data_IF_228166872396
#
_entry.id   IF_228166872396
#
_cell.length_a   1.000
_cell.length_b   1.000
_cell.length_c   1.000
_cell.angle_alpha   90.00
_cell.angle_beta   90.00
_cell.angle_gamma   90.00
#
_symmetry.space_group_name_H-M   'P 1'
#
loop_
_entity.id
_entity.type
_entity.pdbx_description
1 polymer ?
#
# COMPACT_ATOMS: atom_id res chain seq x y z
N UNK A 1 -39.92 38.64 -48.22
CA UNK A 1 -40.03 37.44 -47.80
C UNK A 1 -38.75 37.08 -47.48
N UNK A 2 -38.69 36.63 -45.83
CA UNK A 2 -37.33 35.82 -45.68
C UNK A 2 -37.26 34.09 -45.75
N UNK A 3 -36.14 34.40 -45.36
CA UNK A 3 -35.72 32.75 -46.32
C UNK A 3 -35.40 32.06 -44.75
N UNK A 4 -36.67 31.12 -44.66
CA UNK A 4 -36.77 30.12 -43.72
C UNK A 4 -35.33 29.03 -43.80
N UNK A 5 -34.41 29.61 -42.50
CA UNK A 5 -33.06 28.72 -42.07
C UNK A 5 -33.69 27.52 -41.30
N UNK A 6 -33.87 26.42 -42.30
CA UNK A 6 -34.08 25.22 -41.49
C UNK A 6 -32.90 24.77 -40.17
N UNK A 7 -33.19 24.93 -39.17
CA UNK A 7 -32.27 24.88 -37.76
C UNK A 7 -32.03 22.94 -38.25
N UNK A 8 -31.65 22.39 -38.92
CA UNK A 8 -30.66 21.04 -38.16
C UNK A 8 -30.77 20.49 -36.87
N UNK A 9 -31.53 20.10 -36.23
CA UNK A 9 -31.09 19.52 -34.85
C UNK A 9 -30.40 18.48 -34.91
N UNK A 10 -29.23 18.66 -34.42
CA UNK A 10 -27.77 17.60 -34.49
C UNK A 10 -28.36 16.55 -33.45
N UNK A 11 -28.09 15.44 -34.22
CA UNK A 11 -28.77 13.69 -33.23
C UNK A 11 -27.08 13.49 -32.45
N UNK A 12 -27.17 13.18 -31.19
CA UNK A 12 -26.33 12.15 -30.76
C UNK A 12 -25.91 12.97 -29.54
N UNK A 13 -26.45 13.54 -28.04
CA UNK A 13 -26.01 13.41 -27.07
C UNK A 13 -26.58 11.98 -26.67
N UNK A 14 -25.20 11.19 -26.67
CA UNK A 14 -24.93 9.79 -26.16
C UNK A 14 -25.44 10.10 -24.75
N UNK A 15 -26.39 8.93 -24.15
CA UNK A 15 -26.55 8.96 -22.66
C UNK A 15 -25.42 9.15 -21.79
N UNK A 16 -25.03 9.83 -20.89
CA UNK A 16 -23.97 9.55 -20.34
C UNK A 16 -24.02 8.54 -19.47
N UNK A 17 -24.05 7.16 -18.95
CA UNK A 17 -23.58 6.43 -18.55
C UNK A 17 -23.24 6.45 -17.31
N UNK A 18 -24.64 6.15 -16.13
CA UNK A 18 -24.37 6.43 -15.19
C UNK A 18 -23.21 5.67 -14.63
N UNK A 19 -22.15 6.33 -14.44
CA UNK A 19 -21.01 5.80 -13.73
C UNK A 19 -21.36 4.77 -12.78
N UNK A 20 -20.91 3.74 -12.74
CA UNK A 20 -21.90 3.13 -11.70
C UNK A 20 -20.97 2.88 -10.78
N UNK A 21 -21.63 3.11 -9.00
CA UNK A 21 -21.15 3.21 -7.92
C UNK A 21 -20.22 1.91 -7.48
N UNK A 22 -20.33 1.56 -7.92
CA UNK A 22 -19.83 0.04 -7.70
C UNK A 22 -18.18 -0.13 -7.29
N UNK A 23 -17.23 0.98 -7.96
CA UNK A 23 -16.12 0.92 -8.07
C UNK A 23 -15.56 1.61 -6.34
N UNK A 24 -16.59 3.11 -6.23
CA UNK A 24 -16.36 3.98 -5.03
C UNK A 24 -16.62 3.00 -3.97
N UNK A 25 -17.91 2.11 -3.89
CA UNK A 25 -18.50 1.24 -3.19
C UNK A 25 -17.54 0.26 -2.60
N UNK A 26 -16.75 -0.62 -3.71
CA UNK A 26 -15.36 -1.76 -3.52
C UNK A 26 -14.29 -0.77 -2.79
N UNK A 27 -13.71 0.48 -3.32
CA UNK A 27 -12.86 1.01 -2.12
C UNK A 27 -13.28 0.86 -0.48
N UNK A 28 -14.59 1.15 -0.36
CA UNK A 28 -14.99 1.75 0.81
C UNK A 28 -15.13 0.38 1.63
N UNK A 29 -15.27 -0.41 1.01
CA UNK A 29 -16.03 -1.80 1.70
C UNK A 29 -14.00 -2.63 1.83
N UNK A 30 -13.20 -2.30 0.72
CA UNK A 30 -11.56 -2.46 0.91
C UNK A 30 -11.11 -2.04 2.08
N UNK A 31 -11.53 -0.73 2.02
CA UNK A 31 -10.56 -0.06 3.69
C UNK A 31 -10.97 -0.29 4.57
N UNK A 32 -12.14 -0.34 4.66
CA UNK A 32 -12.68 -0.81 6.14
C UNK A 32 -12.37 -2.46 6.59
N UNK A 33 -12.38 -3.32 5.60
CA UNK A 33 -11.89 -4.74 5.73
C UNK A 33 -9.95 -4.57 6.07
N UNK A 34 -9.23 -3.72 5.06
CA UNK A 34 -7.97 -3.57 5.47
C UNK A 34 -8.08 -3.00 6.85
N UNK A 35 -8.37 -2.24 7.60
CA UNK A 35 -8.98 -1.55 8.69
C UNK A 35 -8.63 -2.84 10.02
N UNK A 36 -9.93 -3.35 9.46
CA UNK A 36 -10.26 -4.21 10.11
C UNK A 36 -9.18 -5.71 10.78
N UNK A 37 -9.22 -5.83 9.62
CA UNK A 37 -8.27 -6.99 9.25
C UNK A 37 -6.40 -6.88 10.05
N UNK A 38 -6.23 -5.19 9.86
CA UNK A 38 -4.81 -5.38 10.31
C UNK A 38 -4.89 -4.93 11.84
N UNK A 39 -6.33 -4.47 12.24
CA UNK A 39 -6.62 -4.22 13.90
C UNK A 39 -6.90 -5.90 14.49
N UNK A 40 -7.33 -7.18 13.93
CA UNK A 40 -6.96 -8.15 14.69
C UNK A 40 -5.99 -8.88 14.36
N UNK A 41 -5.01 -8.65 13.44
CA UNK A 41 -3.79 -9.00 13.07
C UNK A 41 -2.40 -8.55 14.15
N UNK A 42 -2.75 -7.49 14.72
CA UNK A 42 -1.97 -6.78 15.49
C UNK A 42 -2.67 -7.02 17.19
N UNK A 43 -3.70 -7.68 17.21
CA UNK A 43 -3.95 -7.82 18.30
C UNK A 43 -3.81 -9.40 19.00
N UNK A 44 -3.33 -10.03 18.00
CA UNK A 44 -3.12 -11.94 17.98
C UNK A 44 -1.97 -11.59 17.53
N UNK A 45 -0.50 -10.93 17.30
CA UNK A 45 0.40 -10.86 17.03
C UNK A 45 1.02 -10.80 18.45
N UNK A 46 0.50 -9.33 18.94
CA UNK A 46 0.95 -8.83 19.87
C UNK A 46 0.41 -10.43 21.36
N UNK A 47 -0.70 -11.06 21.60
CA UNK A 47 -1.19 -11.81 22.49
C UNK A 47 -0.11 -12.94 21.90
N UNK A 48 0.42 -13.43 20.91
CA UNK A 48 1.31 -14.74 20.83
C UNK A 48 2.68 -14.41 21.26
N UNK A 49 3.02 -12.69 21.27
CA UNK A 49 4.76 -12.34 21.40
C UNK A 49 4.50 -13.00 23.37
N UNK A 50 3.62 -12.07 24.07
CA UNK A 50 3.25 -12.11 25.38
C UNK A 50 3.30 -13.56 26.10
N UNK A 51 2.61 -14.17 25.43
CA UNK A 51 2.44 -15.80 25.69
C UNK A 51 3.94 -16.75 25.58
N UNK A 52 4.48 -16.07 24.46
CA UNK A 52 5.81 -16.30 24.25
C UNK A 52 6.65 -16.05 25.48
N UNK A 53 7.19 -14.53 25.73
CA UNK A 53 7.61 -13.85 26.83
C UNK A 53 7.44 -14.60 28.09
N UNK A 54 5.91 -14.78 28.52
CA UNK A 54 5.81 -15.03 29.49
C UNK A 54 6.20 -16.76 29.91
N UNK A 55 6.60 -17.61 29.03
CA UNK A 55 6.83 -18.83 28.72
C UNK A 55 5.53 -19.70 28.84
N UNK A 56 4.33 -18.96 28.98
CA UNK A 56 3.40 -19.95 28.93
C UNK A 56 2.98 -20.66 27.92
N UNK A 57 3.07 -20.62 26.32
CA UNK A 57 3.70 -21.20 25.17
C UNK A 57 5.06 -21.95 25.23
N UNK A 58 5.31 -22.89 24.76
CA UNK A 58 6.45 -23.46 24.05
C UNK A 58 6.41 -23.67 22.52
N UNK A 59 5.90 -22.73 21.88
CA UNK A 59 5.66 -23.61 20.07
C UNK A 59 6.74 -23.03 19.52
N UNK A 60 6.99 -24.04 18.19
CA UNK A 60 8.17 -23.57 17.39
C UNK A 60 7.13 -22.27 16.57
N UNK A 61 8.60 -21.44 15.88
CA UNK A 61 8.13 -20.20 15.78
C UNK A 61 7.41 -20.41 14.19
N UNK A 62 5.96 -20.38 15.07
CA UNK A 62 4.91 -19.95 13.97
C UNK A 62 4.57 -18.60 13.45
N UNK A 63 5.44 -17.53 14.05
CA UNK A 63 5.21 -16.22 13.73
C UNK A 63 5.11 -15.61 12.07
N UNK A 64 6.00 -16.34 11.41
CA UNK A 64 5.83 -16.23 9.89
C UNK A 64 4.73 -16.34 9.10
N UNK A 65 3.86 -17.81 9.73
CA UNK A 65 3.03 -18.25 9.65
C UNK A 65 1.83 -17.14 9.79
N UNK A 66 1.86 -16.94 10.52
CA UNK A 66 0.84 -15.91 11.22
C UNK A 66 1.07 -14.14 10.00
N UNK A 67 2.12 -13.66 9.84
CA UNK A 67 2.17 -13.28 8.90
C UNK A 67 1.49 -13.09 7.47
N UNK A 68 2.28 -14.68 6.76
CA UNK A 68 1.53 -15.26 5.64
C UNK A 68 -0.15 -15.07 5.46
N UNK A 69 -0.55 -15.71 6.35
CA UNK A 69 -2.15 -15.96 6.84
C UNK A 69 -2.69 -14.18 6.93
N UNK A 70 -1.69 -13.17 7.56
CA UNK A 70 -2.45 -11.58 7.08
C UNK A 70 -2.15 -11.51 5.55
N UNK A 71 -1.16 -11.43 5.10
CA UNK A 71 -0.70 -11.06 3.94
C UNK A 71 -1.89 -11.86 2.65
N UNK A 72 -2.24 -13.22 2.73
CA UNK A 72 -3.18 -13.34 2.18
C UNK A 72 -4.70 -13.64 2.18
N UNK A 73 -5.24 -12.80 3.77
CA UNK A 73 -6.50 -12.22 3.89
C UNK A 73 -6.62 -11.06 3.17
N UNK A 74 -5.57 -10.36 3.58
CA UNK A 74 -5.35 -8.67 2.66
C UNK A 74 -5.68 -9.54 1.07
N UNK A 75 -4.64 -10.02 0.42
CA UNK A 75 -4.33 -10.39 -1.09
C UNK A 75 -5.34 -10.33 -1.93
N UNK A 76 -5.99 -11.54 -1.13
CA UNK A 76 -7.09 -12.18 -1.68
C UNK A 76 -8.54 -11.50 -2.08
N UNK A 77 -8.78 -10.53 -1.38
CA UNK A 77 -10.32 -9.83 -1.52
C UNK A 77 -9.92 -8.49 -2.35
N UNK A 78 -8.68 -8.10 -2.53
CA UNK A 78 -8.33 -6.87 -2.95
C UNK A 78 -7.75 -7.52 -4.38
N UNK A 79 -7.41 -8.61 -4.98
CA UNK A 79 -7.44 -9.53 -6.10
C UNK A 79 -8.70 -9.22 -6.96
N UNK A 80 -9.49 -10.11 -5.90
CA UNK A 80 -11.14 -10.37 -6.37
C UNK A 80 -11.97 -9.26 -6.63
N UNK A 81 -11.70 -8.17 -5.81
CA UNK A 81 -12.49 -6.95 -6.10
C UNK A 81 -11.77 -5.84 -7.37
N UNK A 82 -10.70 -6.50 -7.63
CA UNK A 82 -10.46 -5.47 -8.81
C UNK A 82 -10.27 -6.53 -10.18
N UNK A 83 -10.96 -7.28 -10.11
CA UNK A 83 -11.11 -8.44 -11.11
C UNK A 83 -13.09 -8.12 -11.69
N UNK A 84 -13.19 -7.60 -10.11
CA UNK A 84 -15.15 -7.78 -10.90
C UNK A 84 -15.31 -5.92 -10.81
N UNK A 85 -14.50 -5.32 -10.77
CA UNK A 85 -14.52 -3.55 -10.57
C UNK A 85 -14.37 -3.58 -12.13
N UNK A 86 -15.17 -2.73 -12.80
CA UNK A 86 -15.12 -2.42 -13.83
C UNK A 86 -14.41 -0.94 -14.44
N UNK A 87 -14.41 -0.31 -13.53
CA UNK A 87 -14.76 1.39 -13.05
C UNK A 87 -13.15 1.27 -13.50
N UNK A 88 -12.12 2.34 -14.16
CA UNK A 88 -10.48 1.90 -14.48
C UNK A 88 -9.70 2.96 -13.56
N UNK A 89 -10.32 3.51 -12.41
CA UNK A 89 -10.11 4.29 -11.79
C UNK A 89 -9.61 3.78 -10.90
N UNK A 90 -11.24 2.79 -9.84
CA UNK A 90 -10.95 2.19 -8.89
C UNK A 90 -10.33 1.24 -9.03
N UNK A 91 -10.52 0.48 -10.14
CA UNK A 91 -9.71 -1.01 -10.45
C UNK A 91 -7.89 -0.60 -10.22
N UNK A 92 -7.58 0.21 -10.93
CA UNK A 92 -6.19 0.97 -10.44
C UNK A 92 -5.84 0.61 -9.55
N UNK A 93 -6.71 1.31 -8.61
CA UNK A 93 -6.21 1.84 -7.02
C UNK A 93 -6.22 0.06 -6.15
N UNK A 94 -7.44 -0.53 -6.92
CA UNK A 94 -7.44 -1.98 -5.49
C UNK A 94 -5.38 -2.59 -6.15
N UNK A 95 -5.39 -2.52 -7.79
CA UNK A 95 -4.35 -3.23 -8.27
C UNK A 95 -3.45 -2.50 -8.00
N UNK A 96 -3.01 -1.76 -7.17
CA UNK A 96 -2.17 -0.92 -6.86
C UNK A 96 -2.24 -1.44 -5.36
N UNK A 97 -3.00 -1.79 -4.29
CA UNK A 97 -2.83 -2.17 -3.20
C UNK A 97 -2.64 -4.16 -3.16
N UNK A 98 -2.83 -4.30 -4.22
CA UNK A 98 -2.66 -5.81 -4.37
C UNK A 98 -1.48 -6.22 -4.75
N UNK A 99 -0.58 -5.09 -5.18
CA UNK A 99 1.12 -5.72 -5.05
C UNK A 99 1.48 -4.86 -3.68
N UNK A 100 1.00 -3.81 -3.21
CA UNK A 100 1.51 -3.85 -1.73
C UNK A 100 0.85 -4.76 -0.70
N UNK A 101 -0.42 -5.56 -1.03
CA UNK A 101 -0.32 -7.01 -0.40
C UNK A 101 0.46 -8.03 -0.89
N UNK A 102 1.02 -8.17 -2.20
CA UNK A 102 1.86 -9.14 -2.16
C UNK A 102 3.15 -8.92 -1.59
N UNK A 103 3.68 -7.79 -1.51
CA UNK A 103 5.03 -7.43 -0.56
C UNK A 103 4.73 -7.74 0.90
N UNK A 104 3.56 -7.43 1.46
CA UNK A 104 3.30 -7.92 2.51
C UNK A 104 3.40 -9.75 3.01
N UNK A 105 2.87 -10.79 2.11
CA UNK A 105 3.34 -11.77 2.31
C UNK A 105 4.20 -12.20 2.10
N UNK A 106 5.35 -11.68 1.03
CA UNK A 106 6.61 -12.16 1.04
C UNK A 106 7.26 -11.60 2.30
N UNK A 107 7.38 -10.21 2.81
CA UNK A 107 7.69 -9.99 4.25
C UNK A 107 7.49 -11.65 5.27
N UNK A 108 6.93 -12.51 5.28
CA UNK A 108 6.77 -13.05 6.18
C UNK A 108 8.07 -14.28 6.42
N UNK A 109 8.32 -13.91 5.55
CA UNK A 109 10.24 -14.83 5.79
C UNK A 109 11.17 -13.54 6.69
N UNK A 110 10.46 -12.76 6.77
CA UNK A 110 11.10 -11.79 8.05
C UNK A 110 10.94 -12.12 9.20
N UNK A 111 10.07 -13.35 9.09
CA UNK A 111 10.02 -13.86 10.64
C UNK A 111 10.68 -15.37 11.39
N UNK A 112 11.37 -15.80 10.50
CA UNK A 112 12.20 -16.65 10.43
C UNK A 112 13.75 -16.25 11.34
N UNK A 113 14.49 -15.19 11.59
CA UNK A 113 14.68 -14.92 13.04
C UNK A 113 14.35 -14.80 14.50
N UNK A 114 14.85 -15.05 15.58
CA UNK A 114 14.10 -14.85 16.67
C UNK A 114 13.62 -13.30 17.41
N UNK A 115 12.69 -13.74 17.97
CA UNK A 115 12.11 -12.20 18.49
C UNK A 115 12.88 -11.23 18.86
N UNK A 116 14.19 -11.40 19.70
CA UNK A 116 15.06 -10.37 19.58
C UNK A 116 16.53 -10.42 18.92
N UNK A 117 16.17 -10.77 17.67
CA UNK A 117 16.89 -10.23 16.04
C UNK A 117 16.77 -9.33 15.60
N UNK A 118 16.66 -7.91 16.42
CA UNK A 118 15.72 -6.98 15.64
C UNK A 118 16.21 -6.55 14.23
N UNK A 119 18.02 -6.55 14.41
CA UNK A 119 18.77 -5.84 13.31
C UNK A 119 18.46 -6.71 12.29
N UNK A 120 19.34 -7.95 12.65
CA UNK A 120 18.37 -9.36 11.48
C UNK A 120 17.46 -9.04 10.66
N UNK A 121 16.09 -8.79 11.30
CA UNK A 121 14.79 -8.72 10.74
C UNK A 121 14.63 -7.56 10.53
N UNK A 122 15.68 -6.29 10.48
CA UNK A 122 15.03 -5.36 9.92
C UNK A 122 15.99 -5.50 8.27
N UNK A 123 16.74 -5.96 8.30
CA UNK A 123 17.75 -6.54 7.16
C UNK A 123 17.41 -7.07 6.07
N UNK A 124 16.34 -8.40 6.43
CA UNK A 124 15.63 -8.96 5.84
C UNK A 124 14.57 -8.43 5.43
N UNK A 125 13.86 -7.48 5.95
CA UNK A 125 12.69 -6.94 5.89
C UNK A 125 12.84 -5.71 4.53
N UNK A 126 14.04 -5.19 4.63
CA UNK A 126 14.85 -4.04 3.81
C UNK A 126 15.62 -4.99 2.39
N UNK A 127 16.15 -5.88 2.76
CA UNK A 127 16.73 -6.70 1.45
C UNK A 127 15.30 -7.08 0.68
N UNK A 128 13.71 -7.83 1.54
CA UNK A 128 13.25 -8.64 0.68
C UNK A 128 12.42 -7.68 -0.05
N UNK A 129 12.03 -5.72 0.57
CA UNK A 129 11.18 -5.12 0.04
C UNK A 129 12.04 -4.52 -0.97
N UNK A 130 13.21 -4.25 -1.53
CA UNK A 130 14.35 -3.94 -2.64
C UNK A 130 14.33 -4.85 -3.71
N UNK A 131 14.19 -6.27 -3.13
CA UNK A 131 14.24 -7.19 -4.32
C UNK A 131 12.89 -6.97 -5.18
N UNK A 132 11.64 -6.98 -4.23
CA UNK A 132 10.50 -6.79 -4.82
C UNK A 132 9.82 -5.77 -5.13
N UNK A 133 10.61 -4.66 -5.23
CA UNK A 133 10.61 -2.75 -5.86
C UNK A 133 11.42 -3.46 -6.81
N UNK A 134 12.48 -4.05 -7.29
CA UNK A 134 13.47 -4.26 -8.39
C UNK A 134 12.52 -5.10 -9.58
N UNK A 135 11.94 -6.18 -9.39
CA UNK A 135 11.13 -7.22 -9.71
C UNK A 135 9.89 -6.24 -10.22
N UNK A 136 9.01 -5.80 -9.62
CA UNK A 136 8.19 -4.86 -10.04
C UNK A 136 8.60 -4.39 -11.13
N UNK A 137 9.79 -2.99 -10.99
CA UNK A 137 10.25 -2.47 -11.94
C UNK A 137 10.58 -3.33 -13.13
N UNK A 138 11.06 -4.15 -12.75
CA UNK A 138 11.20 -4.88 -14.16
C UNK A 138 9.96 -5.36 -15.00
N UNK A 139 9.00 -6.25 -13.84
CA UNK A 139 8.02 -6.49 -15.12
C UNK A 139 7.38 -5.13 -15.72
N UNK A 140 7.22 -4.24 -14.75
CA UNK A 140 6.73 -3.16 -15.78
C UNK A 140 7.52 -2.43 -16.81
N UNK A 141 8.55 -2.97 -17.11
CA UNK A 141 9.33 -1.99 -18.19
C UNK A 141 8.77 -2.89 -18.93
N UNK A 142 8.87 -4.68 -18.91
CA UNK A 142 8.83 -5.32 -20.51
C UNK A 142 7.22 -5.07 -20.41
N UNK A 143 5.93 -5.12 -19.71
CA UNK A 143 5.19 -4.83 -20.10
C UNK A 143 4.45 -3.81 -20.86
N UNK A 144 5.22 -2.84 -20.31
CA UNK A 144 5.55 -1.12 -21.54
C UNK A 144 6.25 -1.12 -22.40
N UNK A 145 7.18 -2.20 -22.54
CA UNK A 145 7.61 -1.58 -23.73
C UNK A 145 7.39 -1.37 -24.99
N UNK A 146 6.22 -0.82 -25.19
CA UNK A 146 5.98 0.06 -26.61
C UNK A 146 4.93 1.29 -26.29
N UNK A 147 5.20 2.08 -25.07
CA UNK A 147 4.36 3.24 -25.14
C UNK A 147 5.91 4.17 -24.32
N UNK A 148 5.67 5.09 -25.29
CA UNK A 148 6.56 5.91 -25.02
C UNK A 148 6.28 6.63 -23.71
N UNK A 149 6.56 6.23 -22.86
CA UNK A 149 5.35 7.02 -21.90
C UNK A 149 6.17 8.18 -21.02
N UNK A 150 6.01 9.58 -20.60
CA UNK A 150 6.41 10.91 -20.34
C UNK A 150 7.42 10.68 -19.11
N UNK A 151 8.30 11.26 -19.08
CA UNK A 151 9.06 10.71 -17.34
C UNK A 151 8.49 11.92 -16.63
N UNK A 152 8.00 10.35 -15.87
CA UNK A 152 7.42 11.13 -14.03
C UNK A 152 8.38 11.61 -13.47
N UNK A 153 7.98 12.85 -13.06
CA UNK A 153 8.62 13.50 -12.35
C UNK A 153 8.78 12.99 -11.00
N UNK A 154 10.78 12.65 -10.74
CA UNK A 154 10.69 12.19 -9.72
C UNK A 154 11.08 13.05 -7.97
N UNK A 155 10.99 14.05 -8.64
CA UNK A 155 11.34 15.07 -7.20
C UNK A 155 9.66 14.75 -6.46
N UNK A 156 8.52 15.01 -6.84
CA UNK A 156 7.53 15.07 -6.06
C UNK A 156 7.44 13.24 -5.42
N UNK A 157 7.75 12.24 -6.20
CA UNK A 157 7.83 11.14 -6.23
C UNK A 157 8.42 10.77 -4.36
N UNK A 158 10.09 10.99 -4.84
CA UNK A 158 10.80 11.19 -3.72
C UNK A 158 10.70 12.04 -2.35
N UNK A 159 9.82 13.24 -2.69
CA UNK A 159 8.97 13.98 -1.44
C UNK A 159 7.67 13.35 -0.99
N UNK A 160 6.93 12.47 -1.84
CA UNK A 160 5.85 11.84 -0.95
C UNK A 160 6.10 10.72 -0.19
N UNK A 161 7.63 9.80 -1.23
CA UNK A 161 7.81 8.38 -0.14
C UNK A 161 8.71 8.71 1.13
N UNK A 162 9.57 10.35 1.38
CA UNK A 162 10.24 10.49 2.60
C UNK A 162 9.30 11.06 3.44
N UNK A 163 7.92 11.66 2.76
CA UNK A 163 6.97 12.10 3.70
C UNK A 163 6.13 10.71 4.37
N UNK A 164 6.20 9.95 3.42
CA UNK A 164 5.35 8.65 4.11
C UNK A 164 6.12 7.81 4.58
N UNK A 165 7.75 7.67 4.89
CA UNK A 165 8.60 6.69 5.06
C UNK A 165 8.59 7.81 6.72
N UNK A 166 8.87 8.95 6.66
CA UNK A 166 9.02 9.90 7.99
C UNK A 166 7.75 9.59 8.52
N UNK A 167 6.06 9.78 8.71
CA UNK A 167 5.42 9.08 9.40
C UNK A 167 5.34 7.59 10.11
N UNK A 168 6.01 6.53 9.13
CA UNK A 168 6.20 5.50 10.00
C UNK A 168 7.62 5.33 10.99
N UNK A 169 8.42 6.02 10.20
CA UNK A 169 9.77 6.36 11.43
C UNK A 169 10.01 6.95 12.60
N UNK A 170 8.75 8.14 12.42
CA UNK A 170 9.09 8.89 13.68
C UNK A 170 8.79 8.13 14.95
N UNK A 171 8.03 7.62 15.31
CA UNK A 171 7.83 6.51 16.62
C UNK A 171 8.88 5.80 16.87
N UNK A 172 9.72 5.23 15.76
CA UNK A 172 10.91 4.77 16.34
C UNK A 172 11.88 5.60 16.69
N UNK A 173 12.17 6.79 16.19
CA UNK A 173 12.80 7.74 16.21
C UNK A 173 12.89 8.37 18.06
N UNK A 174 11.45 8.74 18.47
CA UNK A 174 10.65 9.44 19.28
C UNK A 174 11.43 8.52 20.49
N UNK A 175 10.60 7.12 20.11
CA UNK A 175 10.64 6.01 21.68
C UNK A 175 11.73 5.57 21.56
N UNK A 176 12.94 6.58 21.06
CA UNK A 176 14.53 5.80 21.00
C UNK A 176 14.39 4.62 20.62
N UNK A 177 15.45 4.45 19.80
CA UNK A 177 15.71 2.56 19.09
C UNK A 177 16.29 2.12 19.77
N UNK A 178 15.54 1.86 21.43
CA UNK A 178 16.53 0.85 22.42
C UNK A 178 17.71 1.66 23.11
N UNK A 179 17.73 2.83 22.68
CA UNK A 179 19.16 3.99 23.04
C UNK A 179 20.87 3.52 21.53
N UNK A 180 20.29 2.08 20.83
CA UNK A 180 20.73 2.12 19.80
C UNK A 180 20.75 2.74 18.49
N UNK A 181 22.16 3.88 17.54
CA UNK A 181 22.21 4.62 16.27
C UNK A 181 21.79 3.39 15.60
N UNK A 182 22.72 2.38 15.34
CA UNK A 182 22.27 1.50 14.18
C UNK A 182 20.78 1.01 14.06
N UNK A 183 20.11 0.66 15.48
CA UNK A 183 18.47 0.54 15.36
C UNK A 183 18.06 1.54 14.61
N UNK A 184 18.30 3.05 15.37
CA UNK A 184 17.30 3.93 14.20
C UNK A 184 17.88 4.30 12.74
N UNK A 185 19.12 4.06 12.72
CA UNK A 185 19.52 4.08 10.98
C UNK A 185 18.64 2.82 10.23
N UNK A 186 18.59 2.12 10.80
CA UNK A 186 17.78 0.88 10.66
C UNK A 186 16.49 1.03 10.36
N UNK A 187 15.90 1.56 11.28
CA UNK A 187 14.18 2.02 11.19
C UNK A 187 13.99 3.35 10.52
N UNK A 188 14.57 4.43 10.03
CA UNK A 188 15.27 5.11 9.26
C UNK A 188 15.01 4.32 7.43
N UNK A 189 15.84 3.80 7.57
CA UNK A 189 16.09 3.08 6.36
C UNK A 189 14.61 2.34 5.57
N UNK A 190 14.41 1.16 6.42
CA UNK A 190 13.59 0.35 6.54
C UNK A 190 12.18 1.24 6.06
N UNK A 191 11.53 2.34 6.89
CA UNK A 191 10.28 2.92 7.22
C UNK A 191 10.53 4.05 5.65
N UNK A 192 11.79 4.31 4.94
CA UNK A 192 11.87 5.46 3.76
C UNK A 192 11.83 4.26 2.91
N UNK A 193 12.39 2.69 2.54
CA UNK A 193 12.03 1.92 1.87
C UNK A 193 10.16 1.37 1.66
N UNK A 194 10.03 1.59 2.55
CA UNK A 194 8.57 1.20 2.46
C UNK A 194 7.39 2.47 2.17
N UNK A 195 7.81 3.56 2.08
CA UNK A 195 7.27 4.62 1.78
C UNK A 195 7.52 4.80 -0.03
N UNK A 196 9.03 4.46 -0.17
CA UNK A 196 9.18 3.97 -1.64
C UNK A 196 8.66 3.12 -2.15
N UNK A 197 8.43 1.81 -1.62
CA UNK A 197 7.62 0.45 -2.14
C UNK A 197 6.04 1.23 -2.31
N UNK A 198 5.32 1.74 -1.43
CA UNK A 198 4.21 2.10 -1.78
C UNK A 198 3.70 2.77 -2.58
N UNK A 199 4.60 4.05 -2.91
CA UNK A 199 4.37 5.34 -3.81
C UNK A 199 4.42 4.74 -4.74
N UNK A 200 5.96 3.63 -5.40
CA UNK A 200 6.09 3.36 -6.97
C UNK A 200 4.55 2.49 -7.09
N UNK A 201 4.30 1.60 -6.17
CA UNK A 201 3.37 0.31 -6.42
C UNK A 201 2.00 1.32 -6.88
N UNK A 202 1.75 2.56 -6.12
CA UNK A 202 0.56 2.75 -6.04
C UNK A 202 0.28 3.80 -7.20
N UNK A 203 1.28 4.54 -7.44
CA UNK A 203 1.27 5.86 -8.34
C UNK A 203 1.65 4.76 -10.40
N UNK A 204 2.63 4.43 -9.81
CA UNK A 204 3.45 3.35 -11.59
C UNK A 204 2.18 2.57 -11.74
N UNK A 205 1.49 2.30 -11.61
CA UNK A 205 0.12 1.38 -12.55
C UNK A 205 -0.94 2.89 -12.90
N UNK A 206 -0.73 3.73 -11.99
CA UNK A 206 -2.23 4.70 -12.33
C UNK A 206 -1.53 5.45 -12.43
N UNK A 207 -1.09 6.15 -13.53
CA UNK A 207 -0.47 7.79 -13.76
C UNK A 207 -1.93 8.39 -13.56
N UNK A 208 -3.33 7.74 -13.68
CA UNK A 208 -4.16 8.57 -13.42
C UNK A 208 -4.39 9.46 -12.42
N UNK A 209 -4.01 8.71 -11.18
CA UNK A 209 -3.77 9.69 -9.43
C UNK A 209 -3.33 10.94 -9.50
N UNK A 210 -2.43 11.39 -10.44
CA UNK A 210 -1.56 12.15 -10.82
C UNK A 210 -2.48 13.75 -11.65
N UNK A 211 -3.22 12.96 -12.64
CA UNK A 211 -3.90 14.02 -13.67
C UNK A 211 -5.08 14.09 -13.01
N UNK A 212 -5.67 13.46 -12.07
CA UNK A 212 -6.96 13.76 -11.14
C UNK A 212 -6.58 14.76 -10.26
N UNK A 213 -5.36 14.87 -9.45
CA UNK A 213 -4.64 16.10 -8.87
C UNK A 213 -4.97 17.11 -9.82
N UNK A 214 -4.67 17.40 -11.09
CA UNK A 214 -5.10 18.28 -12.04
C UNK A 214 -6.14 18.17 -12.58
N UNK A 215 -7.24 17.74 -12.46
CA UNK A 215 -8.14 18.45 -12.66
C UNK A 215 -9.54 18.96 -11.53
N UNK A 216 -10.89 19.65 -12.49
CA UNK A 216 -11.18 20.49 -11.85
C UNK A 216 -12.19 20.05 -10.78
N UNK A 217 -11.36 19.01 -9.84
CA UNK A 217 -12.14 18.83 -8.31
C UNK A 217 -10.75 18.24 -7.95
N UNK A 218 -9.85 19.18 -7.73
CA UNK A 218 -8.24 18.86 -7.03
C UNK A 218 -8.34 18.46 -5.67
N UNK A 219 -9.05 18.89 -4.91
CA UNK A 219 -9.05 18.10 -3.75
C UNK A 219 -9.89 16.94 -3.13
N UNK A 220 -10.58 16.88 -3.60
CA UNK A 220 -11.25 15.41 -3.81
C UNK A 220 -10.51 14.69 -4.30
N UNK A 221 -9.58 14.76 -5.64
CA UNK A 221 -8.50 13.65 -6.18
C UNK A 221 -7.38 13.35 -5.30
N UNK A 222 -6.90 14.57 -4.64
CA UNK A 222 -5.95 14.64 -3.65
C UNK A 222 -5.96 13.23 -1.99
N UNK A 223 -7.34 13.59 -1.62
CA UNK A 223 -7.92 13.33 -0.62
C UNK A 223 -7.96 11.78 -0.99
N UNK A 224 -8.54 11.35 -1.92
CA UNK A 224 -8.56 10.11 -2.51
C UNK A 224 -7.31 9.24 -2.48
N UNK A 225 -6.16 9.82 -3.55
CA UNK A 225 -5.02 9.38 -3.38
C UNK A 225 -4.37 9.50 -1.98
N UNK A 226 -4.47 10.06 -1.15
CA UNK A 226 -3.71 10.21 -0.04
C UNK A 226 -4.14 9.00 1.00
N UNK A 227 -5.85 8.58 1.27
CA UNK A 227 -6.56 7.21 1.40
C UNK A 227 -5.90 6.30 1.04
N UNK A 228 -5.32 6.01 0.00
CA UNK A 228 -4.97 4.86 -0.57
C UNK A 228 -3.40 4.74 -0.64
N UNK A 229 -3.01 5.82 0.06
CA UNK A 229 -1.44 5.77 -0.18
C UNK A 229 -1.12 5.11 1.90
N UNK A 230 -2.24 5.73 2.66
CA UNK A 230 -2.62 5.62 4.01
C UNK A 230 -2.89 4.24 4.31
N UNK A 231 -3.72 3.45 3.28
CA UNK A 231 -3.74 1.90 3.33
C UNK A 231 -2.90 0.98 3.07
N UNK A 232 -1.79 1.49 1.64
CA UNK A 232 -0.68 0.59 1.51
C UNK A 232 -0.11 0.41 2.94
N UNK A 233 0.27 2.06 3.20
CA UNK A 233 1.24 2.28 4.67
C UNK A 233 0.59 0.78 5.99
N UNK A 234 -0.53 1.35 5.84
CA UNK A 234 -1.35 0.34 7.35
C UNK A 234 -0.84 -1.28 6.91
N UNK A 235 -1.25 -1.73 5.64
CA UNK A 235 -0.66 -2.73 4.91
C UNK A 235 0.30 -3.60 5.45
N UNK A 236 1.49 -2.70 5.06
CA UNK A 236 3.25 -2.85 5.42
C UNK A 236 3.36 -2.64 6.74
N UNK A 237 3.02 -2.12 6.95
CA UNK A 237 3.22 -1.20 9.02
C UNK A 237 2.80 -2.61 8.98
N UNK A 238 1.35 -2.97 9.03
CA UNK A 238 0.95 -4.16 9.89
C UNK A 238 1.98 -5.64 9.78
N UNK A 239 2.78 -5.63 8.33
CA UNK A 239 3.38 -6.76 8.06
C UNK A 239 4.91 -6.92 8.64
N UNK A 240 5.19 -5.30 8.93
CA UNK A 240 6.49 -5.79 9.38
C UNK A 240 6.80 -5.56 10.72
N UNK A 241 5.70 -5.26 11.31
CA UNK A 241 5.79 -5.20 13.19
C UNK A 241 6.13 -6.42 13.93
N UNK A 242 7.28 -6.43 14.90
CA UNK A 242 7.38 -7.47 15.53
C UNK A 242 6.48 -7.84 16.56
N UNK A 243 6.05 -6.96 17.56
CA UNK A 243 5.54 -7.09 18.93
C UNK A 243 4.06 -6.83 18.86
N UNK A 244 3.22 -6.54 17.74
CA UNK A 244 1.94 -5.98 17.71
C UNK A 244 1.96 -4.81 18.41
N UNK A 245 2.55 -3.68 18.44
CA UNK A 245 2.78 -2.85 18.80
C UNK A 245 2.88 -1.29 17.92
N UNK A 246 2.89 -1.85 16.60
CA UNK A 246 3.20 -0.86 15.45
C UNK A 246 2.35 0.32 15.18
N UNK A 247 0.71 -0.24 15.93
CA UNK A 247 -0.25 0.66 16.08
C UNK A 247 -0.52 1.63 16.80
N UNK A 248 0.75 1.61 17.97
CA UNK A 248 0.34 2.74 18.99
C UNK A 248 0.89 4.27 18.82
N UNK A 249 1.44 4.10 17.38
CA UNK A 249 2.91 4.95 16.50
C UNK A 249 2.24 5.64 14.88
N UNK A 250 1.03 4.51 14.88
CA UNK A 250 0.13 5.33 13.55
C UNK A 250 -0.63 6.42 13.96
#
# INVERSE_FOLDING_TARGET
MVSEQNIQLSPGTTPVSSAGCSGTVAVVVMSLWTVFISLIFQLVQWTIVQMIFEGSIKLPNIRWVVVLAYGFLILLPFFIASRIVKEPIAKGRLMGLVHVAIAAVILSVSRVPDIDEWQITAMIQIVVLLLFLLSFMIYRRTKNSGEMTSPTPLMPLFLLAGAAGALMGIPWVIGGAQGSITDTILAIVLSTTIGIVVVITLITPNRILLTEAASENMKQGIGAAGWIITLGLIILSTAIDQNGNGWLFL
#
